data_IF_201382521171
#
_entry.id   IF_201382521171
#
_cell.length_a   1.000
_cell.length_b   1.000
_cell.length_c   1.000
_cell.angle_alpha   90.00
_cell.angle_beta   90.00
_cell.angle_gamma   90.00
#
_symmetry.space_group_name_H-M   'P 1'
#
loop_
_entity.id
_entity.type
_entity.pdbx_description
1 polymer ?
#
# COMPACT_ATOMS: atom_id res chain seq x y z
N UNK A 1 6.15 -14.06 26.05
CA UNK A 1 6.51 -14.82 25.49
C UNK A 1 7.59 -14.07 24.52
N UNK A 2 8.73 -13.58 23.97
CA UNK A 2 9.58 -12.53 23.25
C UNK A 2 8.89 -12.37 22.07
N UNK A 3 8.64 -11.24 21.44
CA UNK A 3 7.94 -10.84 20.19
C UNK A 3 8.51 -11.43 19.21
N UNK A 4 9.97 -11.72 19.24
CA UNK A 4 10.59 -12.19 18.10
C UNK A 4 9.99 -13.77 18.19
N UNK A 5 9.53 -14.46 18.98
CA UNK A 5 9.30 -16.03 18.77
C UNK A 5 8.22 -15.65 18.06
N UNK A 6 7.31 -14.90 18.86
CA UNK A 6 5.76 -14.58 18.29
C UNK A 6 5.86 -14.52 16.75
N UNK A 7 6.37 -13.39 16.41
CA UNK A 7 6.59 -13.31 14.80
C UNK A 7 7.33 -14.74 13.93
N UNK A 8 8.21 -15.45 14.72
CA UNK A 8 8.51 -16.53 13.94
C UNK A 8 7.64 -17.63 14.13
N UNK A 9 7.28 -17.70 14.87
CA UNK A 9 5.80 -19.30 14.96
C UNK A 9 4.40 -18.38 14.10
N UNK A 10 4.50 -17.11 14.06
CA UNK A 10 3.70 -16.62 12.49
C UNK A 10 4.24 -17.16 11.42
N UNK A 11 5.45 -16.87 10.65
CA UNK A 11 5.86 -17.00 9.75
C UNK A 11 5.77 -18.20 9.69
N UNK A 12 5.96 -19.21 10.28
CA UNK A 12 6.20 -20.66 9.98
C UNK A 12 4.69 -21.01 9.81
N UNK A 13 3.49 -20.58 10.71
CA UNK A 13 2.49 -20.88 10.11
C UNK A 13 1.80 -20.54 8.77
N UNK A 14 2.04 -19.21 8.25
CA UNK A 14 2.02 -19.03 6.56
C UNK A 14 2.93 -19.86 6.01
N UNK A 15 4.18 -19.75 6.29
CA UNK A 15 4.71 -20.70 5.64
C UNK A 15 3.21 -22.19 4.94
N UNK A 16 3.16 -22.78 6.40
CA UNK A 16 2.26 -24.05 5.95
C UNK A 16 1.40 -23.66 4.94
N UNK A 17 0.79 -22.64 4.78
CA UNK A 17 -0.61 -22.45 3.88
C UNK A 17 0.25 -21.51 2.86
N UNK A 18 1.30 -21.43 2.66
CA UNK A 18 1.90 -21.15 1.05
C UNK A 18 2.01 -21.92 0.61
N UNK A 19 1.94 -21.19 -1.04
CA UNK A 19 2.44 -23.09 -2.42
C UNK A 19 3.63 -23.29 -2.44
N UNK A 20 4.15 -23.89 -2.43
CA UNK A 20 5.03 -24.45 -2.29
C UNK A 20 6.04 -24.04 -3.02
N UNK A 21 5.86 -23.53 -3.99
CA UNK A 21 6.49 -23.01 -4.79
C UNK A 21 7.23 -21.68 -4.11
N UNK A 22 6.21 -21.21 -3.38
CA UNK A 22 6.79 -20.30 -2.43
C UNK A 22 7.07 -20.18 -1.29
N UNK A 23 7.56 -21.49 -0.54
CA UNK A 23 7.53 -21.56 0.86
C UNK A 23 8.93 -21.33 1.12
N UNK A 24 10.46 -20.57 0.16
CA UNK A 24 10.99 -20.46 -0.09
C UNK A 24 11.37 -19.01 0.59
N UNK A 25 10.63 -18.10 0.44
CA UNK A 25 10.44 -16.71 0.57
C UNK A 25 10.17 -16.66 2.57
N UNK A 26 9.55 -17.60 3.19
CA UNK A 26 9.14 -17.36 4.27
C UNK A 26 10.19 -17.53 5.21
N UNK A 27 11.34 -18.90 4.51
CA UNK A 27 12.48 -19.01 4.97
C UNK A 27 13.08 -17.93 5.04
N UNK A 28 13.35 -16.97 4.10
CA UNK A 28 14.02 -15.92 4.15
C UNK A 28 13.91 -14.53 4.98
N UNK A 29 12.24 -14.70 5.23
CA UNK A 29 11.74 -14.02 5.64
C UNK A 29 11.96 -13.94 7.50
N UNK A 30 12.07 -15.10 7.70
CA UNK A 30 12.44 -15.57 9.02
C UNK A 30 14.05 -15.34 9.52
N UNK A 31 14.87 -15.72 8.29
CA UNK A 31 16.04 -15.18 8.64
C UNK A 31 16.76 -13.83 8.84
N UNK A 32 15.77 -13.15 8.06
CA UNK A 32 16.16 -11.68 7.81
C UNK A 32 15.31 -10.85 8.87
N UNK A 33 14.41 -11.71 9.66
CA UNK A 33 13.67 -10.73 10.41
C UNK A 33 14.74 -11.17 11.95
N UNK A 34 14.71 -12.64 12.13
CA UNK A 34 15.88 -12.42 13.55
C UNK A 34 17.26 -11.69 13.23
N UNK A 35 17.84 -11.77 11.79
CA UNK A 35 19.22 -10.76 12.01
C UNK A 35 18.75 -9.78 11.80
N UNK A 36 17.96 -9.06 11.63
CA UNK A 36 16.98 -7.28 11.48
C UNK A 36 17.37 -6.71 10.58
N UNK A 37 17.44 -7.66 9.68
CA UNK A 37 17.85 -7.06 8.04
C UNK A 37 16.57 -6.48 7.17
N UNK A 38 16.36 -5.46 7.78
CA UNK A 38 15.09 -4.93 7.41
C UNK A 38 14.90 -4.39 6.19
N UNK A 39 16.39 -3.68 5.19
CA UNK A 39 16.09 -3.56 3.83
C UNK A 39 15.80 -4.82 2.84
N UNK A 40 16.66 -5.66 3.00
CA UNK A 40 16.09 -7.00 2.82
C UNK A 40 15.27 -7.60 3.06
N UNK A 41 14.87 -7.25 4.00
CA UNK A 41 13.41 -8.45 3.94
C UNK A 41 12.03 -7.97 3.45
N UNK A 42 12.35 -5.84 3.35
CA UNK A 42 11.49 -5.55 2.60
C UNK A 42 11.61 -5.55 1.32
N UNK A 43 12.68 -5.69 0.45
CA UNK A 43 13.26 -6.15 -1.01
C UNK A 43 12.20 -7.46 -0.98
N UNK A 44 12.05 -8.95 -0.28
CA UNK A 44 12.18 -9.80 -0.22
C UNK A 44 10.67 -9.99 -0.51
N UNK A 45 9.65 -9.52 0.20
CA UNK A 45 8.57 -9.14 0.42
C UNK A 45 7.63 -8.69 -1.10
N UNK A 46 8.83 -7.53 -1.33
CA UNK A 46 8.18 -6.91 -2.52
C UNK A 46 8.10 -8.05 -3.61
N UNK A 47 9.03 -9.02 -3.82
CA UNK A 47 9.32 -9.71 -4.93
C UNK A 47 8.45 -11.14 -4.22
N UNK A 48 8.21 -11.41 -3.64
CA UNK A 48 6.65 -12.12 -2.63
C UNK A 48 5.33 -11.53 -3.38
N UNK A 49 5.26 -10.35 -3.46
CA UNK A 49 4.11 -9.58 -3.53
C UNK A 49 3.58 -9.67 -5.27
N UNK A 50 5.18 -10.01 -5.53
CA UNK A 50 4.82 -9.71 -7.18
C UNK A 50 3.87 -11.24 -7.75
N UNK A 51 4.39 -12.44 -7.01
CA UNK A 51 3.57 -13.37 -7.36
C UNK A 51 1.70 -13.44 -7.15
N UNK A 52 1.08 -13.96 -7.93
CA UNK A 52 0.12 -13.69 -8.18
C UNK A 52 -0.69 -14.73 -7.02
N UNK A 53 -0.19 -15.32 -6.78
CA UNK A 53 -0.31 -16.82 -5.63
C UNK A 53 -0.30 -16.43 -4.24
N UNK A 54 0.91 -15.34 -4.54
CA UNK A 54 0.63 -15.05 -2.46
C UNK A 54 -0.74 -14.01 -2.43
N UNK A 55 -1.11 -13.52 -3.52
CA UNK A 55 -2.62 -12.62 -2.66
C UNK A 55 -3.15 -12.73 -2.08
N UNK A 56 -3.60 -14.06 -1.29
CA UNK A 56 -4.55 -14.58 -0.65
C UNK A 56 -3.91 -13.83 0.98
N UNK A 57 -2.30 -14.06 1.47
CA UNK A 57 -1.58 -13.74 2.33
C UNK A 57 -1.07 -12.43 2.51
N UNK A 58 -1.31 -11.44 1.67
CA UNK A 58 -0.35 -10.18 1.29
C UNK A 58 -1.36 -9.39 2.52
N UNK A 59 -2.40 -9.19 3.26
CA UNK A 59 -3.38 -8.54 3.75
C UNK A 59 -2.39 -8.54 5.05
N UNK A 60 -2.68 -10.53 5.62
CA UNK A 60 -2.42 -10.66 6.91
C UNK A 60 -1.15 -10.71 6.90
N UNK A 61 -0.03 -10.38 6.18
CA UNK A 61 1.33 -10.23 6.24
C UNK A 61 1.65 -9.10 6.76
N UNK A 62 0.63 -7.91 5.57
CA UNK A 62 0.88 -6.24 5.75
C UNK A 62 1.01 -6.10 7.86
N UNK A 63 -0.55 -6.21 7.63
CA UNK A 63 -1.20 -6.06 9.07
C UNK A 63 -0.77 -6.66 10.65
N UNK A 64 -0.36 -7.97 10.35
CA UNK A 64 0.89 -8.62 11.72
C UNK A 64 1.90 -8.89 11.76
N UNK A 65 2.67 -8.50 10.40
CA UNK A 65 4.19 -8.72 10.27
C UNK A 65 4.89 -7.54 9.67
N UNK A 66 4.46 -7.02 8.49
CA UNK A 66 5.03 -5.40 8.22
C UNK A 66 4.82 -4.61 8.86
N UNK A 67 3.97 -3.83 9.38
CA UNK A 67 3.88 -3.19 10.68
C UNK A 67 4.53 -2.95 11.77
N UNK A 68 5.37 -4.33 12.46
CA UNK A 68 6.19 -4.22 13.43
C UNK A 68 7.59 -3.61 13.13
N UNK A 69 7.89 -3.32 11.83
CA UNK A 69 9.20 -2.77 11.52
C UNK A 69 9.22 -1.91 10.35
N UNK A 70 7.86 -1.29 10.34
CA UNK A 70 7.08 -0.30 9.48
C UNK A 70 8.12 1.11 9.33
N UNK A 71 8.72 1.08 11.08
CA UNK A 71 9.44 2.45 11.06
C UNK A 71 11.00 2.30 10.69
N UNK A 72 11.77 1.40 10.54
CA UNK A 72 12.87 0.76 9.98
C UNK A 72 13.22 1.15 8.38
N UNK A 73 12.37 0.94 7.79
CA UNK A 73 12.04 0.69 6.42
C UNK A 73 11.79 2.14 5.29
N UNK A 74 11.74 2.21 4.12
CA UNK A 74 11.64 3.36 3.61
C UNK A 74 10.17 2.73 3.09
N UNK A 75 9.46 4.57 3.32
CA UNK A 75 7.95 4.71 3.53
C UNK A 75 7.23 4.79 2.56
N UNK A 76 8.13 4.85 1.21
CA UNK A 76 7.57 4.33 -0.13
C UNK A 76 7.17 2.84 -0.19
N UNK A 77 8.21 2.47 -0.26
CA UNK A 77 8.06 0.74 -0.17
C UNK A 77 7.03 0.23 0.77
N UNK A 78 7.25 0.93 2.10
CA UNK A 78 5.90 0.47 2.82
C UNK A 78 4.46 0.62 1.98
N UNK A 79 4.53 1.74 1.63
CA UNK A 79 3.07 2.09 0.76
C UNK A 79 2.99 1.61 -0.75
N UNK A 80 3.86 1.09 -0.94
CA UNK A 80 3.97 -0.36 -2.02
C UNK A 80 3.58 -1.34 -1.78
N UNK A 81 3.74 -1.52 -0.74
CA UNK A 81 3.39 -2.98 -0.19
C UNK A 81 1.49 -3.45 0.62
N UNK A 82 1.49 -2.03 1.15
CA UNK A 82 0.33 -1.68 1.30
C UNK A 82 -1.07 -1.73 0.56
N UNK A 83 -0.47 -1.31 -0.68
CA UNK A 83 -1.80 -0.99 -2.40
C UNK A 83 -1.31 -2.27 -2.66
N UNK A 84 -0.08 -2.77 -2.87
CA UNK A 84 -0.58 -4.54 -3.14
C UNK A 84 -1.44 -5.09 -2.70
N UNK A 85 -1.38 -5.51 -0.97
CA UNK A 85 -2.42 -5.75 -0.18
C UNK A 85 -3.56 -5.68 -0.16
N UNK A 86 -3.98 -4.23 -0.38
CA UNK A 86 -5.39 -3.73 -0.37
C UNK A 86 -5.97 -4.40 -1.66
N UNK A 87 -5.34 -5.08 -2.52
CA UNK A 87 -6.29 -5.67 -3.44
C UNK A 87 -6.76 -6.80 -3.17
N UNK A 88 -6.66 -7.47 -1.71
CA UNK A 88 -7.58 -8.47 -0.88
C UNK A 88 -8.33 -7.70 0.10
N UNK A 89 -8.57 -6.91 0.30
CA UNK A 89 -10.18 -6.36 0.98
C UNK A 89 -10.95 -6.36 0.32
N UNK A 90 -12.09 -6.85 0.76
CA UNK A 90 -13.60 -7.52 0.82
C UNK A 90 -13.76 -6.76 -0.22
N UNK A 91 -14.07 -5.58 0.14
CA UNK A 91 -15.12 -4.38 -0.74
C UNK A 91 -14.10 -2.96 -0.23
N UNK A 92 -14.91 -2.09 -1.54
CA UNK A 92 -14.26 -0.55 -2.04
C UNK A 92 -14.11 -0.09 0.16
N UNK A 93 -14.94 -0.25 0.81
CA UNK A 93 -15.06 0.82 1.83
C UNK A 93 -14.14 -0.01 2.60
N UNK A 94 -13.82 -1.53 3.27
CA UNK A 94 -12.65 -2.02 3.59
C UNK A 94 -11.34 -1.48 2.95
N UNK A 95 -11.25 -1.39 1.64
CA UNK A 95 -9.84 -1.18 1.30
C UNK A 95 -9.75 0.73 1.25
N UNK A 96 -10.39 1.31 1.37
CA UNK A 96 -10.62 3.15 1.75
C UNK A 96 -10.07 3.12 3.45
N UNK A 97 -10.89 2.08 4.37
CA UNK A 97 -10.06 2.24 6.00
C UNK A 97 -8.78 1.86 5.53
N UNK A 98 -8.84 1.01 5.23
CA UNK A 98 -7.30 0.49 5.03
C UNK A 98 -6.29 1.14 4.50
N UNK A 99 -6.43 1.69 3.13
CA UNK A 99 -5.64 2.54 2.71
C UNK A 99 -5.28 4.28 3.89
N UNK A 100 -6.44 4.68 4.01
CA UNK A 100 -6.48 6.12 4.92
C UNK A 100 -5.54 5.51 6.07
N UNK A 101 -5.86 4.68 6.55
CA UNK A 101 -4.86 4.26 7.69
C UNK A 101 -3.42 4.22 7.61
N UNK A 102 -3.04 3.68 6.15
CA UNK A 102 -2.15 3.90 5.68
C UNK A 102 -1.11 5.39 5.55
N UNK A 103 -2.48 5.75 4.73
CA UNK A 103 -1.78 7.52 4.20
C UNK A 103 -1.33 8.55 5.94
N UNK A 104 -2.66 8.25 6.71
CA UNK A 104 -2.41 8.70 7.84
C UNK A 104 -0.43 8.25 8.70
N UNK A 105 -0.32 7.02 8.32
CA UNK A 105 0.80 6.02 8.90
C UNK A 105 2.08 7.12 8.45
N UNK A 106 2.03 7.66 7.13
CA UNK A 106 2.87 7.96 6.58
C UNK A 106 3.21 9.89 6.23
N UNK A 107 2.15 9.89 6.66
CA UNK A 107 1.41 11.59 6.61
C UNK A 107 2.87 12.15 7.85
N UNK A 108 3.62 12.27 7.66
CA UNK A 108 5.38 13.07 8.12
C UNK A 108 5.75 14.06 7.13
N UNK A 109 7.09 14.87 7.81
CA UNK A 109 7.49 15.69 7.05
C UNK A 109 9.04 15.00 5.83
N UNK A 110 8.89 14.16 6.61
CA UNK A 110 9.88 13.01 5.51
C UNK A 110 9.41 11.45 4.80
N UNK A 111 8.38 11.81 4.63
CA UNK A 111 7.63 10.54 3.73
C UNK A 111 6.70 11.02 2.85
N UNK A 112 6.64 12.34 2.41
CA UNK A 112 5.73 13.25 2.15
C UNK A 112 5.66 12.78 -0.03
N UNK A 113 6.70 12.17 -0.50
CA UNK A 113 6.35 11.11 -1.38
C UNK A 113 5.42 9.69 -1.35
N UNK A 114 5.55 8.68 -0.32
CA UNK A 114 4.96 8.02 0.35
C UNK A 114 3.32 8.60 0.72
N UNK A 115 3.31 9.33 1.52
CA UNK A 115 2.04 9.93 1.32
C UNK A 115 1.22 10.61 0.69
N UNK A 116 1.77 11.20 -0.87
CA UNK A 116 1.29 11.12 -1.46
C UNK A 116 0.82 9.93 -2.25
N UNK A 117 1.61 9.12 -2.58
CA UNK A 117 1.00 7.96 -3.21
C UNK A 117 -0.06 7.22 -2.13
N UNK A 118 0.15 6.92 -0.90
CA UNK A 118 -1.73 6.31 -0.39
C UNK A 118 -2.65 7.41 -0.22
N UNK A 119 -2.19 8.55 -1.01
CA UNK A 119 -3.59 9.82 -0.67
C UNK A 119 -4.33 9.37 -2.16
N UNK A 120 -3.39 9.54 -3.28
CA UNK A 120 -3.53 9.31 -4.60
C UNK A 120 -4.50 7.98 -4.35
N UNK A 121 -4.39 6.69 -4.16
CA UNK A 121 -5.06 5.48 -3.51
C UNK A 121 -6.06 5.40 -3.26
N UNK A 122 -6.08 6.32 -2.18
CA UNK A 122 -7.72 6.31 -1.06
C UNK A 122 -8.32 7.35 -1.95
N UNK A 123 -7.53 8.44 -3.16
CA UNK A 123 -9.03 9.60 -4.07
C UNK A 123 -9.03 8.08 -4.79
N UNK A 124 -8.63 7.40 -5.72
CA UNK A 124 -9.30 6.45 -6.28
C UNK A 124 -10.07 5.56 -6.01
N UNK A 125 -9.80 5.07 -4.66
CA UNK A 125 -11.52 4.25 -3.89
C UNK A 125 -12.52 4.88 -3.72
N UNK A 126 -12.12 6.44 -3.07
CA UNK A 126 -13.23 7.49 -3.36
C UNK A 126 -13.86 7.94 -4.44
N UNK A 127 -13.13 7.54 -5.44
CA UNK A 127 -14.26 7.87 -7.15
C UNK A 127 -15.00 6.11 -6.88
N UNK A 128 -14.59 5.20 -6.56
CA UNK A 128 -15.40 4.13 -6.86
C UNK A 128 -16.36 3.85 -6.13
N UNK A 129 -16.46 4.38 -5.04
CA UNK A 129 -17.15 4.60 -4.34
C UNK A 129 -18.42 5.84 -4.63
N UNK A 130 -18.25 7.12 -5.30
CA UNK A 130 -18.90 8.30 -6.59
C UNK A 130 -18.70 9.11 -4.91
N UNK A 131 -17.88 9.16 -3.94
CA UNK A 131 -17.00 10.26 -3.29
C UNK A 131 -16.59 11.10 -4.38
N UNK A 132 -16.86 11.88 -5.13
CA UNK A 132 -16.10 12.80 -5.92
C UNK A 132 -15.45 14.21 -5.68
N UNK A 133 -16.15 14.53 -4.15
CA UNK A 133 -15.74 15.31 -3.41
C UNK A 133 -14.73 15.72 -2.74
N UNK A 134 -14.52 14.39 -1.68
CA UNK A 134 -13.55 14.45 -1.17
C UNK A 134 -12.38 13.42 -1.71
N UNK A 135 -12.37 13.11 -2.97
CA UNK A 135 -11.38 12.32 -3.75
C UNK A 135 -10.69 13.49 -4.88
N UNK A 136 -11.80 14.53 -4.88
CA UNK A 136 -11.02 15.81 -5.65
C UNK A 136 -10.20 16.70 -4.77
N UNK A 137 -10.57 16.79 -3.17
CA UNK A 137 -9.96 17.42 -1.95
C UNK A 137 -8.48 16.22 -1.95
N UNK A 138 -8.42 15.19 -2.18
CA UNK A 138 -6.74 14.63 -1.84
C UNK A 138 -6.25 14.31 -3.06
N UNK A 139 -6.73 15.07 -4.10
CA UNK A 139 -5.92 15.05 -5.26
C UNK A 139 -5.32 16.26 -5.51
N UNK A 140 -5.65 17.18 -5.20
CA UNK A 140 -5.47 18.66 -4.93
C UNK A 140 -4.60 18.69 -4.05
N UNK A 141 -4.69 18.25 -2.41
CA UNK A 141 -3.72 17.89 -1.63
C UNK A 141 -2.31 17.48 -2.75
N UNK A 142 -2.46 16.27 -3.18
CA UNK A 142 -1.59 15.36 -3.26
C UNK A 142 -0.71 16.77 -4.58
N UNK A 143 -1.02 16.92 -5.39
CA UNK A 143 -0.67 17.82 -6.47
C UNK A 143 0.08 19.19 -5.90
N UNK A 144 -0.25 19.83 -4.94
CA UNK A 144 0.28 20.76 -4.42
C UNK A 144 1.62 20.15 -3.31
N UNK A 145 1.51 19.47 -2.75
CA UNK A 145 3.12 18.05 -2.18
C UNK A 145 4.42 18.32 -3.42
N UNK A 146 3.53 17.56 -4.65
CA UNK A 146 4.28 17.62 -5.46
C UNK A 146 4.88 18.15 -6.42
N UNK A 147 4.15 19.91 -6.60
CA UNK A 147 5.18 20.57 -6.84
C UNK A 147 5.91 21.46 -6.07
N UNK A 148 6.60 20.89 -4.90
CA UNK A 148 7.07 21.45 -4.10
C UNK A 148 8.29 20.63 -4.09
N UNK A 149 8.15 19.47 -5.00
CA UNK A 149 9.49 17.92 -5.01
C UNK A 149 10.23 18.63 -6.37
N UNK A 150 11.93 18.79 -5.70
CA UNK A 150 12.71 18.65 -6.52
C UNK A 150 12.82 17.17 -7.75
N UNK A 151 12.59 15.84 -6.99
CA UNK A 151 12.42 15.04 -7.44
C UNK A 151 11.25 14.36 -6.63
N UNK A 152 10.27 13.62 -7.44
CA UNK A 152 9.92 12.85 -7.22
C UNK A 152 10.14 11.25 -8.23
N UNK A 153 9.60 10.12 -6.96
CA UNK A 153 10.17 8.94 -8.00
C UNK A 153 9.00 8.69 -8.97
N UNK A 154 9.19 8.25 -10.31
CA UNK A 154 8.42 7.90 -11.32
C UNK A 154 7.52 6.94 -11.13
N UNK A 155 6.71 6.54 -10.35
CA UNK A 155 5.76 5.39 -9.66
C UNK A 155 4.54 6.82 -9.13
N UNK A 156 4.98 7.36 -8.48
CA UNK A 156 4.31 8.38 -8.36
C UNK A 156 3.65 8.91 -8.98
N UNK A 157 4.23 9.84 -9.60
CA UNK A 157 3.88 10.64 -10.76
C UNK A 157 3.17 9.90 -11.72
N UNK A 158 3.73 8.99 -12.33
CA UNK A 158 2.53 7.95 -13.18
C UNK A 158 0.93 7.75 -12.65
N UNK A 159 1.17 7.31 -10.88
CA UNK A 159 -0.46 7.13 -10.37
C UNK A 159 -1.21 8.73 -10.29
N UNK A 160 -0.43 9.94 -9.93
CA UNK A 160 -1.20 10.94 -9.42
C UNK A 160 -1.99 10.93 -11.22
N UNK A 161 -0.76 11.56 -11.76
CA UNK A 161 -1.70 11.34 -13.27
C UNK A 161 -2.88 10.75 -13.73
N UNK A 162 -2.89 9.32 -13.81
CA UNK A 162 -3.60 8.55 -13.94
C UNK A 162 -4.69 8.17 -13.12
N UNK A 163 -4.89 8.63 -12.00
CA UNK A 163 -5.94 9.07 -10.71
C UNK A 163 -6.44 10.48 -11.23
N UNK A 164 -5.90 11.46 -11.56
CA UNK A 164 -6.40 12.65 -11.94
C UNK A 164 -6.97 12.41 -13.32
N UNK A 165 -6.23 12.07 -14.10
CA UNK A 165 -7.14 11.63 -15.68
C UNK A 165 -8.71 11.26 -15.28
N UNK A 166 -8.62 10.03 -14.47
CA UNK A 166 -9.67 9.17 -14.39
C UNK A 166 -10.73 9.83 -13.47
N UNK A 167 -10.20 10.77 -12.60
CA UNK A 167 -11.03 11.73 -11.67
C UNK A 167 -12.52 13.16 -12.92
N UNK A 168 -11.30 13.39 -13.68
CA UNK A 168 -11.74 14.00 -14.67
C UNK A 168 -12.70 13.55 -15.74
N UNK A 169 -12.76 12.30 -16.00
CA UNK A 169 -13.69 11.76 -16.86
C UNK A 169 -14.57 10.98 -16.35
N UNK A 170 -14.60 10.57 -15.27
CA UNK A 170 -15.72 9.97 -14.09
C UNK A 170 -16.53 11.21 -13.88
N UNK A 171 -15.92 12.08 -13.34
CA UNK A 171 -16.85 13.63 -13.16
C UNK A 171 -17.51 14.04 -14.48
N UNK A 172 -17.17 13.84 -15.57
CA UNK A 172 -17.84 14.45 -16.63
C UNK A 172 -18.95 13.50 -16.85
N UNK A 173 -18.25 12.61 -17.21
CA UNK A 173 -19.75 11.20 -16.96
C UNK A 173 -20.72 11.32 -16.21
N UNK A 174 -20.56 11.41 -15.06
CA UNK A 174 -21.43 11.89 -13.79
C UNK A 174 -22.43 13.00 -13.90
N UNK A 175 -21.91 13.94 -14.17
CA UNK A 175 -22.81 15.76 -14.77
C UNK A 175 -23.44 15.27 -16.02
N UNK A 176 -23.12 14.48 -17.15
CA UNK A 176 -23.87 14.46 -18.07
C UNK A 176 -25.15 13.24 -17.81
N UNK A 177 -24.82 12.21 -16.51
CA UNK A 177 -26.27 11.52 -16.56
C UNK A 177 -27.14 12.33 -16.10
N UNK A 178 -26.74 13.01 -14.94
CA UNK A 178 -27.81 13.96 -14.35
C UNK A 178 -28.45 15.02 -14.86
N UNK A 179 -28.22 15.35 -16.49
CA UNK A 179 -28.99 16.45 -17.16
C UNK A 179 -29.94 15.47 -17.94
N UNK A 180 -29.99 14.38 -18.14
CA UNK A 180 -31.79 13.38 -18.55
C UNK A 180 -32.19 13.34 -17.90
#
# INVERSE_FOLDING_TARGET
>A
MDIINATSDYLAELRGEAPVELEHYFLEFEDQWERKLWHQLTDTLIEYFKHEKSAFQRLPLYRNFILHFADKINQLKLVTLALSAASQCRDSQERLEFLSSVATKVDNPNSQDAYVYATVAVATVKLELRDFESAKKDLVKSEKILDNFDSVETIVHATFYKANAEYYQASRNFRAQRLI
#
